data_IF_507661546933
#
_entry.id   IF_507661546933
#
_cell.length_a   1.000
_cell.length_b   1.000
_cell.length_c   1.000
_cell.angle_alpha   90.00
_cell.angle_beta   90.00
_cell.angle_gamma   90.00
#
_symmetry.space_group_name_H-M   'P 1'
#
loop_
_entity.id
_entity.type
_entity.pdbx_description
1 polymer ?
#
# COMPACT_ATOMS: atom_id res chain seq x y z
N UNK A 1 57.92 -48.58 -49.48
CA UNK A 1 57.28 -49.77 -48.49
C UNK A 1 56.70 -48.99 -47.43
N UNK A 2 54.94 -49.85 -47.02
CA UNK A 2 53.79 -49.29 -46.81
C UNK A 2 53.86 -48.76 -45.20
N UNK A 3 52.72 -48.02 -44.33
CA UNK A 3 51.54 -49.45 -43.53
C UNK A 3 50.67 -48.24 -43.25
N UNK A 4 49.82 -47.80 -43.73
CA UNK A 4 48.42 -48.05 -42.83
C UNK A 4 47.98 -48.26 -41.81
N UNK A 5 46.80 -47.79 -40.67
CA UNK A 5 46.06 -48.37 -40.07
C UNK A 5 45.75 -47.27 -39.08
N UNK A 6 44.33 -47.11 -39.28
CA UNK A 6 43.05 -47.73 -38.60
C UNK A 6 43.36 -48.39 -37.12
N UNK A 7 42.12 -47.94 -36.10
CA UNK A 7 40.75 -48.12 -36.18
C UNK A 7 40.90 -47.69 -34.11
N UNK A 8 39.66 -47.27 -34.26
CA UNK A 8 38.17 -47.86 -33.53
C UNK A 8 38.83 -49.18 -32.52
N UNK A 9 38.39 -48.98 -31.53
CA UNK A 9 37.19 -49.26 -30.49
C UNK A 9 37.38 -48.96 -28.81
N UNK A 10 36.33 -48.57 -28.15
CA UNK A 10 35.72 -49.00 -27.10
C UNK A 10 36.27 -49.37 -25.83
N UNK A 11 35.23 -48.51 -24.88
CA UNK A 11 34.42 -48.89 -23.69
C UNK A 11 35.17 -49.79 -22.49
N UNK A 12 36.01 -48.78 -21.30
CA UNK A 12 35.36 -49.51 -20.23
C UNK A 12 34.17 -48.38 -19.28
N UNK A 13 33.05 -48.62 -19.13
CA UNK A 13 32.04 -47.95 -18.18
C UNK A 13 32.29 -48.77 -17.02
N UNK A 14 32.04 -48.40 -15.85
CA UNK A 14 31.59 -48.09 -14.73
C UNK A 14 31.19 -46.96 -13.85
N UNK A 15 29.52 -47.66 -13.45
CA UNK A 15 28.96 -46.33 -12.67
C UNK A 15 29.20 -45.91 -11.39
N UNK A 16 29.15 -45.04 -10.71
CA UNK A 16 28.21 -44.71 -9.77
C UNK A 16 27.76 -43.39 -8.80
N UNK A 17 27.10 -42.31 -8.94
CA UNK A 17 26.39 -41.53 -8.00
C UNK A 17 26.60 -40.36 -7.89
N UNK A 18 25.08 -39.60 -7.85
CA UNK A 18 25.37 -38.38 -8.02
C UNK A 18 25.63 -37.14 -7.26
N UNK A 19 26.27 -35.97 -7.95
CA UNK A 19 26.44 -34.79 -6.89
C UNK A 19 25.56 -34.19 -6.96
N UNK A 20 24.68 -34.04 -6.34
CA UNK A 20 22.95 -33.01 -5.90
C UNK A 20 23.45 -31.91 -6.68
N UNK A 21 22.36 -31.97 -7.58
CA UNK A 21 21.91 -30.87 -8.19
C UNK A 21 20.57 -29.84 -7.25
N UNK A 22 21.33 -29.07 -6.21
CA UNK A 22 20.70 -28.48 -5.38
C UNK A 22 20.09 -27.51 -6.43
N UNK A 23 18.48 -27.63 -6.46
CA UNK A 23 17.81 -27.02 -7.47
C UNK A 23 18.15 -25.47 -7.10
N UNK A 24 18.51 -25.00 -7.65
CA UNK A 24 18.43 -23.41 -7.81
C UNK A 24 16.70 -22.92 -8.13
N UNK A 25 15.90 -22.23 -7.32
CA UNK A 25 14.79 -22.15 -7.58
C UNK A 25 14.80 -21.21 -8.98
N UNK A 26 14.57 -21.21 -9.59
CA UNK A 26 14.41 -20.19 -11.41
C UNK A 26 14.01 -19.05 -10.45
N UNK A 27 14.63 -17.86 -10.26
CA UNK A 27 14.66 -16.62 -9.88
C UNK A 27 13.30 -16.14 -10.98
N UNK A 28 12.14 -16.32 -10.79
CA UNK A 28 10.66 -16.04 -11.25
C UNK A 28 11.17 -14.72 -11.67
N UNK A 29 11.16 -14.84 -13.04
CA UNK A 29 10.91 -13.07 -13.58
C UNK A 29 9.92 -12.40 -12.89
N UNK A 30 10.31 -11.42 -11.98
CA UNK A 30 9.51 -10.42 -11.67
C UNK A 30 8.35 -10.37 -12.70
N UNK A 31 7.31 -11.14 -12.76
CA UNK A 31 6.27 -10.57 -13.84
C UNK A 31 5.81 -8.43 -13.58
N UNK A 32 6.28 -8.10 -15.07
CA UNK A 32 5.96 -6.55 -14.94
C UNK A 32 4.56 -6.12 -14.74
N UNK A 33 4.28 -5.43 -13.60
CA UNK A 33 3.15 -4.90 -12.98
C UNK A 33 2.44 -4.74 -13.84
N UNK A 34 0.67 -5.56 -13.41
CA UNK A 34 -0.29 -5.49 -14.78
C UNK A 34 -0.46 -4.14 -14.51
N UNK A 35 -0.43 -2.95 -13.52
CA UNK A 35 -1.11 -1.49 -14.09
C UNK A 35 -0.16 -1.00 -13.12
N UNK A 36 -0.31 0.61 -13.53
CA UNK A 36 0.24 1.22 -12.95
C UNK A 36 -0.32 2.70 -12.80
N UNK A 37 -0.52 3.63 -11.87
CA UNK A 37 -0.91 4.72 -11.23
C UNK A 37 -0.33 5.77 -12.29
N UNK A 38 -1.30 6.47 -13.12
CA UNK A 38 -0.38 7.25 -13.92
C UNK A 38 -0.88 8.89 -13.33
N UNK A 39 -0.01 10.04 -12.70
CA UNK A 39 -0.54 11.36 -12.69
C UNK A 39 -0.11 12.38 -13.46
N UNK A 40 -0.77 12.92 -14.49
CA UNK A 40 -0.33 13.95 -15.36
C UNK A 40 -0.32 14.92 -14.81
N UNK A 41 0.41 16.20 -14.91
CA UNK A 41 0.47 17.03 -14.70
C UNK A 41 1.66 18.60 -15.02
N UNK A 42 0.68 19.52 -15.28
CA UNK A 42 0.96 20.80 -16.93
C UNK A 42 2.49 21.50 -16.25
N UNK A 43 2.84 21.36 -15.11
CA UNK A 43 4.54 21.36 -14.52
C UNK A 43 5.13 20.46 -14.52
N UNK A 44 5.20 19.18 -14.65
CA UNK A 44 5.98 18.26 -14.60
C UNK A 44 7.02 18.75 -16.03
N UNK A 45 7.72 19.55 -16.34
CA UNK A 45 8.65 19.44 -17.48
C UNK A 45 9.98 18.95 -16.82
N UNK A 46 11.23 18.44 -17.78
CA UNK A 46 12.32 18.52 -17.37
C UNK A 46 12.86 19.25 -17.25
N UNK A 47 13.58 20.21 -16.00
CA UNK A 47 14.01 21.25 -16.23
C UNK A 47 15.73 21.35 -17.22
N UNK A 48 16.44 22.15 -17.45
CA UNK A 48 17.03 22.21 -18.30
C UNK A 48 18.30 21.30 -17.97
N UNK A 49 18.53 20.47 -17.04
CA UNK A 49 19.47 19.34 -16.79
C UNK A 49 18.86 18.21 -16.72
N UNK A 50 18.26 17.78 -17.27
CA UNK A 50 16.79 16.60 -17.40
C UNK A 50 16.71 16.20 -15.83
N UNK A 51 16.53 17.10 -15.13
CA UNK A 51 16.09 16.80 -13.44
C UNK A 51 14.68 17.38 -13.35
N UNK A 52 13.36 16.34 -13.33
CA UNK A 52 12.38 16.72 -13.57
C UNK A 52 11.84 17.82 -12.26
N UNK A 53 11.25 18.88 -13.05
CA UNK A 53 10.85 19.88 -11.59
C UNK A 53 10.06 18.80 -10.92
N UNK A 54 10.20 18.75 -9.83
CA UNK A 54 9.73 18.22 -8.61
C UNK A 54 8.80 18.86 -7.84
N UNK A 55 7.58 18.44 -8.04
CA UNK A 55 6.56 18.95 -7.12
C UNK A 55 6.42 18.25 -5.79
N UNK A 56 7.19 18.25 -4.70
CA UNK A 56 6.76 17.60 -3.65
C UNK A 56 5.98 17.17 -2.79
N UNK A 57 5.01 18.05 -3.07
CA UNK A 57 3.36 17.39 -2.61
C UNK A 57 2.78 16.48 -3.87
N UNK A 58 2.90 17.25 -5.00
CA UNK A 58 2.17 15.70 -6.05
C UNK A 58 2.92 14.45 -6.07
N UNK A 59 4.57 14.39 -5.81
CA UNK A 59 5.05 13.17 -5.35
C UNK A 59 4.43 12.37 -4.37
N UNK A 60 4.24 13.20 -3.06
CA UNK A 60 3.85 12.92 -1.76
C UNK A 60 2.67 11.97 -2.20
N UNK A 61 1.45 13.07 -2.55
CA UNK A 61 0.18 12.80 -2.72
C UNK A 61 -0.24 11.32 -3.52
N UNK A 62 0.90 11.04 -4.84
CA UNK A 62 0.76 10.20 -6.00
C UNK A 62 1.57 9.20 -4.76
N UNK A 63 2.55 8.92 -4.12
CA UNK A 63 2.67 8.11 -3.40
C UNK A 63 1.78 7.46 -1.97
N UNK A 64 1.07 8.32 -1.56
CA UNK A 64 -0.20 7.85 -0.95
C UNK A 64 -1.21 7.18 -1.24
N UNK A 65 -1.58 7.74 -2.80
CA UNK A 65 -2.83 7.34 -3.11
C UNK A 65 -2.24 5.71 -3.55
N UNK A 66 -1.13 5.80 -4.17
CA UNK A 66 -0.82 4.21 -4.39
C UNK A 66 -0.81 3.10 -3.38
N UNK A 67 -0.50 3.91 -1.92
CA UNK A 67 -0.42 2.60 -0.70
C UNK A 67 -1.81 3.04 -0.51
N UNK A 68 -2.56 3.94 -0.23
CA UNK A 68 -4.49 3.18 0.26
C UNK A 68 -4.84 2.50 -0.98
N UNK A 69 -4.45 2.64 -2.34
CA UNK A 69 -5.08 1.39 -3.17
C UNK A 69 -4.87 0.40 -3.28
N UNK A 70 -3.17 -0.24 -2.76
CA UNK A 70 -3.04 -0.94 -2.00
C UNK A 70 -3.47 -1.98 -1.09
N UNK A 71 -3.61 -1.11 0.18
CA UNK A 71 -4.35 -1.07 1.48
C UNK A 71 -5.99 -1.56 1.15
N UNK A 72 -6.67 -0.92 -0.06
CA UNK A 72 -7.92 -1.18 -0.08
C UNK A 72 -7.87 -2.86 -0.81
N UNK A 73 -7.16 -2.70 -1.83
CA UNK A 73 -6.78 -4.34 -2.47
C UNK A 73 -6.01 -5.60 -1.42
N UNK A 74 -5.99 -5.20 -0.49
CA UNK A 74 -5.30 -6.26 0.64
C UNK A 74 -3.80 -7.22 -0.57
N UNK A 75 -2.90 -6.77 -0.92
CA UNK A 75 -2.02 -6.79 -1.61
C UNK A 75 -0.73 -5.90 -1.33
N UNK A 76 0.37 -6.64 -0.80
CA UNK A 76 1.50 -6.22 -0.99
C UNK A 76 1.86 -5.15 -2.16
N UNK A 77 1.77 -3.86 -1.56
CA UNK A 77 2.14 -3.06 -3.19
C UNK A 77 3.79 -2.58 -2.77
N UNK A 78 4.30 -3.73 -3.52
CA UNK A 78 5.56 -3.40 -4.44
C UNK A 78 5.64 -1.88 -4.40
N UNK A 79 5.89 -0.75 -4.52
CA UNK A 79 5.97 0.53 -4.61
C UNK A 79 7.08 0.55 -5.69
N UNK A 80 6.65 0.23 -7.20
CA UNK A 80 7.76 -0.18 -8.16
C UNK A 80 7.92 1.09 -8.46
N UNK A 81 9.61 1.40 -9.48
CA UNK A 81 9.95 2.46 -9.69
C UNK A 81 8.88 3.72 -9.73
N UNK A 82 9.14 4.92 -9.39
CA UNK A 82 8.99 6.27 -10.15
C UNK A 82 9.81 6.25 -10.74
N UNK A 83 8.70 6.19 -11.95
CA UNK A 83 9.08 7.07 -13.69
C UNK A 83 8.38 7.98 -13.48
N UNK A 84 9.45 9.14 -14.15
CA UNK A 84 8.92 10.19 -15.00
C UNK A 84 8.93 10.27 -16.56
N UNK A 85 8.33 9.77 -16.88
CA UNK A 85 8.09 10.38 -18.83
C UNK A 85 7.57 11.76 -18.94
N UNK A 86 7.84 12.37 -19.74
CA UNK A 86 7.30 13.65 -20.78
C UNK A 86 6.29 14.38 -19.30
N UNK A 87 6.19 14.77 -18.09
CA UNK A 87 4.69 15.33 -18.31
C UNK A 87 4.16 14.30 -17.20
N UNK A 88 4.51 13.29 -16.67
CA UNK A 88 3.28 12.27 -15.57
C UNK A 88 4.67 12.23 -15.12
N UNK A 89 3.95 11.80 -13.88
CA UNK A 89 4.18 10.40 -12.45
C UNK A 89 3.83 9.02 -13.13
N UNK A 90 4.71 8.30 -13.35
CA UNK A 90 3.95 6.76 -13.26
C UNK A 90 4.54 5.71 -12.11
N UNK A 91 3.82 5.13 -11.00
CA UNK A 91 4.09 4.26 -10.04
C UNK A 91 3.11 2.72 -10.42
N UNK A 92 4.16 1.69 -10.02
CA UNK A 92 3.39 0.30 -10.75
C UNK A 92 2.55 0.04 -10.07
N UNK A 93 1.68 -0.94 -9.89
CA UNK A 93 0.99 -1.60 -8.95
C UNK A 93 1.27 -3.38 -8.92
N UNK A 94 2.10 -3.21 -8.00
CA UNK A 94 2.13 -5.03 -7.99
C UNK A 94 0.79 -5.13 -7.06
N UNK A 95 -0.44 -5.66 -7.89
CA UNK A 95 -1.51 -6.80 -6.94
C UNK A 95 -0.66 -7.70 -7.43
N UNK A 96 -0.50 -8.51 -6.06
CA UNK A 96 -0.25 -9.52 -6.10
C UNK A 96 -1.10 -10.54 -5.95
N UNK A 97 -1.34 -11.41 -6.87
CA UNK A 97 -2.45 -12.40 -7.46
C UNK A 97 -3.67 -11.93 -7.67
N UNK A 98 -3.57 -11.68 -9.08
CA UNK A 98 -5.40 -11.70 -8.98
C UNK A 98 -6.24 -12.77 -8.35
N UNK A 99 -6.98 -12.97 -7.28
CA UNK A 99 -7.26 -14.18 -6.66
C UNK A 99 -8.10 -14.68 -8.05
N UNK A 100 -7.54 -16.30 -8.33
CA UNK A 100 -8.12 -16.66 -9.18
C UNK A 100 -9.29 -17.48 -9.00
N UNK A 101 -10.29 -16.42 -8.44
CA UNK A 101 -11.51 -16.63 -8.15
C UNK A 101 -12.43 -15.81 -8.69
N UNK A 102 -12.19 -15.14 -9.78
CA UNK A 102 -13.02 -14.33 -10.88
C UNK A 102 -13.09 -15.61 -11.84
N UNK A 103 -13.64 -16.79 -11.56
CA UNK A 103 -14.12 -17.04 -12.80
C UNK A 103 -15.79 -17.26 -12.62
N UNK A 104 -16.38 -16.33 -11.80
CA UNK A 104 -18.17 -15.69 -11.74
C UNK A 104 -17.86 -14.36 -11.99
N UNK A 105 -18.51 -14.78 -13.49
CA UNK A 105 -19.23 -13.09 -13.69
C UNK A 105 -18.21 -11.78 -13.71
N UNK A 106 -17.46 -12.63 -15.32
CA UNK A 106 -17.68 -11.18 -16.10
C UNK A 106 -16.85 -10.13 -15.96
N UNK A 107 -17.10 -9.04 -14.82
CA UNK A 107 -16.44 -8.13 -14.91
C UNK A 107 -15.20 -7.99 -13.96
N UNK A 108 -14.24 -7.05 -15.06
CA UNK A 108 -13.06 -6.72 -14.26
C UNK A 108 -13.16 -6.21 -13.07
N UNK A 109 -12.41 -6.62 -12.26
CA UNK A 109 -11.87 -6.04 -10.78
C UNK A 109 -11.26 -4.73 -10.94
N UNK A 110 -10.64 -4.04 -11.96
CA UNK A 110 -10.37 -3.10 -12.37
C UNK A 110 -11.79 -2.05 -12.43
N UNK A 111 -13.54 -2.40 -13.09
CA UNK A 111 -14.04 -2.02 -13.71
C UNK A 111 -14.90 -1.78 -12.29
N UNK A 112 -14.87 -2.80 -11.28
CA UNK A 112 -15.68 -2.32 -10.10
C UNK A 112 -15.10 -1.45 -9.35
N UNK A 113 -13.54 -1.54 -9.05
CA UNK A 113 -12.69 -0.27 -8.51
C UNK A 113 -13.30 0.85 -8.72
N UNK A 114 -13.45 1.45 -10.23
CA UNK A 114 -13.60 2.66 -11.07
C UNK A 114 -15.11 2.61 -10.38
N UNK A 115 -15.94 1.47 -11.04
CA UNK A 115 -17.93 1.97 -10.00
C UNK A 115 -17.53 2.66 -8.87
N UNK A 116 -17.25 1.79 -7.89
CA UNK A 116 -17.13 2.03 -6.56
C UNK A 116 -16.30 3.23 -6.36
N UNK A 117 -15.13 4.05 -6.54
CA UNK A 117 -15.04 5.22 -6.61
C UNK A 117 -16.10 5.98 -6.85
N UNK A 118 -16.13 5.92 -8.68
CA UNK A 118 -17.73 7.06 -8.83
C UNK A 118 -18.59 6.81 -8.32
N UNK A 119 -19.32 6.06 -7.54
CA UNK A 119 -20.38 6.53 -6.90
C UNK A 119 -19.87 6.80 -5.38
N UNK A 120 -18.80 6.22 -4.70
CA UNK A 120 -18.29 7.24 -3.47
C UNK A 120 -18.15 8.89 -3.62
N UNK A 121 -17.57 8.97 -4.85
CA UNK A 121 -17.53 10.54 -5.33
C UNK A 121 -18.80 11.34 -5.17
N UNK A 122 -19.71 10.40 -5.86
CA UNK A 122 -21.20 11.15 -6.29
C UNK A 122 -21.60 11.16 -4.50
N UNK A 123 -20.80 10.14 -4.02
CA UNK A 123 -21.94 10.22 -2.25
C UNK A 123 -21.75 11.09 -1.40
N UNK A 124 -20.08 11.76 -1.76
CA UNK A 124 -19.49 12.53 -1.14
C UNK A 124 -20.16 13.92 -1.53
N UNK A 125 -20.27 13.78 -2.60
CA UNK A 125 -20.62 15.28 -3.32
C UNK A 125 -21.89 15.36 -3.22
N UNK A 126 -22.82 14.76 -3.01
CA UNK A 126 -24.72 14.92 -2.55
C UNK A 126 -24.66 14.71 -1.37
N UNK A 127 -23.65 15.07 0.37
CA UNK A 127 -23.58 14.76 1.23
C UNK A 127 -22.71 16.06 1.54
N UNK A 128 -22.01 16.64 0.88
CA UNK A 128 -21.65 18.00 0.85
C UNK A 128 -22.50 19.13 0.81
N UNK A 129 -23.93 18.80 -0.15
CA UNK A 129 -24.96 19.93 0.00
C UNK A 129 -25.68 19.61 0.89
N UNK A 130 -25.82 18.85 1.77
CA UNK A 130 -26.70 18.63 3.17
C UNK A 130 -26.25 19.96 4.08
N UNK A 131 -27.64 20.39 4.89
CA UNK A 131 -27.57 21.14 6.36
C UNK A 131 -25.97 21.05 7.11
N UNK A 132 -26.56 19.37 7.25
CA UNK A 132 -25.77 18.47 8.18
C UNK A 132 -24.99 17.04 7.80
N UNK A 133 -24.06 17.46 6.89
CA UNK A 133 -22.93 16.52 6.05
C UNK A 133 -22.86 14.94 7.57
N UNK A 134 -23.37 14.44 6.77
CA UNK A 134 -22.72 12.68 7.19
C UNK A 134 -21.18 12.51 7.28
N UNK A 135 -20.74 11.93 8.47
CA UNK A 135 -19.53 10.93 8.39
C UNK A 135 -19.42 10.24 7.23
N UNK A 136 -17.99 9.65 6.44
CA UNK A 136 -18.20 8.79 5.16
C UNK A 136 -17.95 7.63 6.13
N UNK A 137 -17.74 7.10 7.57
CA UNK A 137 -18.54 6.19 8.13
C UNK A 137 -20.08 5.49 8.20
N UNK A 138 -20.72 7.08 8.25
CA UNK A 138 -22.34 7.01 8.13
C UNK A 138 -22.47 6.75 6.50
N UNK A 139 -21.51 7.15 5.28
CA UNK A 139 -21.69 6.99 4.33
C UNK A 139 -21.59 5.29 3.76
N UNK A 140 -20.84 4.89 4.98
CA UNK A 140 -20.48 3.25 4.57
C UNK A 140 -19.25 3.31 3.91
N UNK A 141 -18.51 4.52 3.52
CA UNK A 141 -17.31 4.24 3.26
C UNK A 141 -16.03 4.26 3.89
N UNK A 142 -15.20 3.17 3.46
CA UNK A 142 -14.08 2.59 4.34
C UNK A 142 -13.04 3.31 5.13
N UNK A 143 -12.46 3.45 6.05
CA UNK A 143 -11.11 4.36 6.20
C UNK A 143 -10.22 4.66 4.84
N UNK A 144 -9.73 3.32 4.95
CA UNK A 144 -8.48 3.06 3.73
C UNK A 144 -9.23 3.71 2.46
N UNK A 145 -10.41 3.36 1.62
CA UNK A 145 -10.55 3.87 0.33
C UNK A 145 -11.20 5.66 0.75
N UNK A 146 -11.27 6.11 1.88
CA UNK A 146 -11.35 7.32 2.26
C UNK A 146 -10.41 8.19 2.27
N UNK A 147 -8.98 7.48 2.44
CA UNK A 147 -7.64 7.49 2.74
C UNK A 147 -7.01 7.71 1.15
N UNK A 148 -7.54 7.07 -0.07
CA UNK A 148 -7.61 7.07 -1.10
C UNK A 148 -8.46 8.45 -1.89
N UNK A 149 -9.42 8.36 -1.60
CA UNK A 149 -10.35 9.64 -1.84
C UNK A 149 -9.70 11.08 -1.58
N UNK A 150 -9.08 11.03 -0.44
CA UNK A 150 -8.50 12.14 0.14
C UNK A 150 -7.07 12.60 -0.94
N UNK A 151 -6.24 11.86 -1.03
CA UNK A 151 -4.80 11.88 -2.11
C UNK A 151 -5.25 12.04 -3.17
N UNK A 152 -6.56 11.58 -4.17
CA UNK A 152 -6.87 11.66 -5.02
C UNK A 152 -7.16 13.63 -5.24
N UNK A 153 -8.32 13.86 -4.35
CA UNK A 153 -8.55 15.24 -4.32
C UNK A 153 -7.85 16.35 -4.42
N UNK A 154 -6.11 15.96 -3.60
CA UNK A 154 -5.45 17.02 -3.64
C UNK A 154 -4.75 17.00 -4.67
N UNK A 155 -4.52 15.35 -5.52
CA UNK A 155 -3.78 15.62 -6.68
C UNK A 155 -4.68 16.14 -7.47
N UNK A 156 -5.69 15.91 -7.75
CA UNK A 156 -6.77 17.49 -8.42
C UNK A 156 -7.14 18.81 -7.93
N UNK A 157 -6.49 19.32 -6.55
CA UNK A 157 -6.65 20.47 -6.26
C UNK A 157 -5.40 21.14 -6.83
N UNK A 158 -4.14 20.15 -7.04
CA UNK A 158 -2.66 20.48 -7.71
C UNK A 158 -2.66 20.95 -9.58
N UNK A 159 -4.16 20.50 -9.90
CA UNK A 159 -4.83 20.22 -11.87
C UNK A 159 -3.80 19.34 -11.94
N UNK A 160 -3.95 18.01 -11.10
CA UNK A 160 -3.58 16.47 -12.22
C UNK A 160 -4.67 15.68 -12.38
N UNK A 161 -4.45 15.15 -13.40
CA UNK A 161 -5.00 14.26 -13.84
C UNK A 161 -4.95 12.98 -13.57
N UNK A 162 -5.41 11.97 -12.67
CA UNK A 162 -5.32 10.59 -12.59
C UNK A 162 -5.47 9.62 -13.13
N UNK A 163 -5.03 8.66 -14.11
CA UNK A 163 -5.21 7.72 -14.46
C UNK A 163 -4.28 6.32 -14.71
N UNK A 164 -5.08 5.31 -14.35
CA UNK A 164 -5.07 3.59 -14.37
C UNK A 164 -5.09 3.19 -15.53
N UNK A 165 -3.23 2.86 -15.82
CA UNK A 165 -3.08 1.93 -17.20
C UNK A 165 -3.04 0.94 -16.96
N UNK A 166 -3.55 0.18 -17.85
CA UNK A 166 -3.01 -1.39 -17.93
C UNK A 166 -1.93 -1.37 -18.72
N UNK A 167 -0.61 -2.21 -18.68
CA UNK A 167 0.49 -2.62 -18.70
C UNK A 167 0.36 -3.49 -19.97
N UNK A 168 -0.60 -4.16 -19.77
CA UNK A 168 -0.35 -5.36 -20.92
C UNK A 168 -1.10 -4.53 -22.38
N UNK A 169 -1.56 -3.62 -22.76
CA UNK A 169 -2.77 -3.06 -23.98
C UNK A 169 -2.26 -1.51 -23.61
N UNK A 170 -1.68 -0.84 -22.60
CA UNK A 170 -1.66 0.80 -22.68
C UNK A 170 -2.70 1.59 -22.34
N UNK A 171 -3.62 0.78 -22.68
CA UNK A 171 -5.07 1.50 -21.83
C UNK A 171 -5.37 2.39 -20.63
N UNK A 172 -5.52 3.67 -20.73
CA UNK A 172 -5.60 4.72 -19.55
C UNK A 172 -6.94 5.08 -19.15
N UNK A 173 -7.20 4.78 -18.10
CA UNK A 173 -8.50 4.63 -17.73
C UNK A 173 -8.76 6.07 -16.43
N UNK A 174 -9.46 6.90 -17.03
CA UNK A 174 -9.37 8.01 -15.84
C UNK A 174 -10.60 7.85 -13.85
N UNK A 175 -9.49 8.41 -13.17
CA UNK A 175 -9.84 7.82 -11.73
C UNK A 175 -11.00 9.14 -11.45
N UNK A 176 -11.86 8.83 -11.38
CA UNK A 176 -12.99 9.81 -10.37
C UNK A 176 -12.43 10.57 -9.19
N UNK A 177 -11.94 11.65 -9.41
CA UNK A 177 -11.23 12.66 -8.71
C UNK A 177 -12.68 13.57 -7.70
N UNK A 178 -12.80 13.31 -6.48
CA UNK A 178 -13.61 14.28 -5.54
C UNK A 178 -12.93 15.07 -5.65
N UNK A 179 -13.72 16.49 -5.36
CA UNK A 179 -13.35 17.75 -5.05
C UNK A 179 -12.84 17.82 -3.49
N UNK A 180 -12.03 19.12 -3.57
CA UNK A 180 -11.34 19.03 -2.21
C UNK A 180 -12.69 19.39 -1.22
N UNK A 181 -14.14 20.67 -1.86
CA UNK A 181 -14.41 21.22 -0.91
C UNK A 181 -15.58 19.73 -0.37
N UNK A 182 -16.10 18.83 -1.44
CA UNK A 182 -16.78 17.73 -1.43
C UNK A 182 -16.47 16.83 0.42
N UNK A 183 -14.88 17.06 0.15
CA UNK A 183 -14.25 16.34 1.52
C UNK A 183 -14.51 16.87 2.18
N UNK A 184 -13.60 18.29 2.53
CA UNK A 184 -14.15 19.64 3.91
C UNK A 184 -15.65 19.54 4.62
N UNK A 185 -16.34 19.25 3.82
CA UNK A 185 -17.84 19.39 3.99
C UNK A 185 -17.88 18.20 4.99
N UNK A 186 -17.37 16.96 5.15
CA UNK A 186 -17.68 16.00 6.31
C UNK A 186 -17.11 16.72 7.36
N UNK A 187 -17.66 15.75 8.37
CA UNK A 187 -17.69 16.10 10.16
C UNK A 187 -16.37 16.01 10.30
N UNK A 188 -15.49 16.94 10.86
CA UNK A 188 -14.39 16.97 11.58
C UNK A 188 -14.44 16.26 12.44
N UNK A 189 -14.43 15.10 13.15
CA UNK A 189 -14.19 13.86 13.89
C UNK A 189 -12.81 15.08 14.54
N UNK A 190 -13.76 15.81 16.10
CA UNK A 190 -12.83 16.37 16.88
C UNK A 190 -11.93 15.14 17.33
N UNK A 191 -10.40 15.58 16.82
CA UNK A 191 -9.19 14.95 17.80
C UNK A 191 -9.16 15.16 19.08
N UNK A 192 -9.76 13.88 19.63
CA UNK A 192 -9.12 13.68 21.03
C UNK A 192 -7.48 14.26 21.13
N UNK A 193 -7.05 14.86 21.18
CA UNK A 193 -5.70 15.29 21.72
C UNK A 193 -4.97 14.20 22.34
N UNK A 194 -5.93 13.51 22.94
CA UNK A 194 -5.03 12.09 23.99
C UNK A 194 -5.55 10.74 22.85
N UNK A 195 -6.46 10.64 22.42
CA UNK A 195 -6.68 9.49 21.81
C UNK A 195 -5.53 9.41 20.44
N UNK A 196 -4.92 7.95 20.84
CA UNK A 196 -3.51 7.49 19.94
C UNK A 196 -4.32 6.83 19.06
N UNK A 197 -4.24 6.96 17.39
CA UNK A 197 -4.15 5.87 16.18
C UNK A 197 -3.68 5.67 15.17
N UNK A 198 -2.76 5.03 15.07
CA UNK A 198 -1.76 4.50 14.23
C UNK A 198 -1.21 2.99 14.25
N UNK A 199 -0.08 3.28 13.58
CA UNK A 199 0.81 1.94 13.73
C UNK A 199 2.02 1.69 14.31
N UNK A 200 1.83 0.49 15.23
CA UNK A 200 3.17 0.36 15.73
C UNK A 200 4.26 -0.08 14.62
N UNK A 201 5.28 1.22 15.43
CA UNK A 201 6.58 1.55 13.93
C UNK A 201 7.90 1.36 15.08
N UNK A 202 7.74 1.02 16.36
CA UNK A 202 9.04 1.06 17.48
C UNK A 202 8.76 0.22 19.16
N UNK A 203 9.61 -0.61 19.52
CA UNK A 203 9.41 -1.02 20.98
C UNK A 203 10.58 -1.01 21.42
N UNK A 204 10.55 -0.90 22.67
CA UNK A 204 11.56 -0.50 23.50
C UNK A 204 11.96 -1.32 24.87
N UNK A 205 12.49 -1.52 25.80
CA UNK A 205 12.69 -2.11 27.29
C UNK A 205 12.22 -1.20 27.86
N UNK A 206 11.07 -1.45 28.86
CA UNK A 206 11.45 -0.49 29.99
C UNK A 206 11.09 -1.04 31.24
N UNK A 207 10.49 -2.38 31.14
CA UNK A 207 10.61 -3.29 32.72
C UNK A 207 9.79 -4.45 32.48
N UNK A 208 9.91 -5.22 33.27
CA UNK A 208 9.70 -7.16 33.29
C UNK A 208 8.11 -7.41 32.43
N UNK A 209 7.09 -5.71 33.11
CA UNK A 209 5.84 -6.31 32.44
C UNK A 209 5.37 -5.24 32.16
N UNK A 210 6.35 -4.30 31.46
CA UNK A 210 5.95 -2.97 30.31
C UNK A 210 6.88 -2.79 29.42
N UNK A 211 6.58 -2.09 28.16
CA UNK A 211 7.47 -1.76 27.51
C UNK A 211 7.70 -0.38 26.70
N UNK A 212 8.13 0.63 25.87
CA UNK A 212 8.16 0.99 25.38
C UNK A 212 7.28 1.20 24.17
N UNK A 213 6.86 1.69 23.62
CA UNK A 213 5.95 1.53 22.08
C UNK A 213 6.41 2.82 21.14
N UNK A 214 5.86 2.99 20.03
CA UNK A 214 6.15 3.71 19.49
C UNK A 214 5.09 4.05 17.95
N UNK A 215 3.99 4.97 18.53
CA UNK A 215 2.81 4.75 16.88
C UNK A 215 3.15 5.96 16.21
N UNK A 216 3.26 5.57 15.14
CA UNK A 216 3.71 6.35 14.20
C UNK A 216 4.22 7.35 13.68
N UNK A 217 5.69 6.94 14.15
CA UNK A 217 6.61 7.90 14.13
C UNK A 217 6.35 8.78 15.55
N UNK A 218 6.02 8.59 16.83
CA UNK A 218 5.68 9.57 17.46
C UNK A 218 6.57 9.75 18.62
N UNK A 219 5.88 9.94 19.50
CA UNK A 219 7.01 10.29 21.12
C UNK A 219 6.80 8.68 21.51
N UNK A 220 7.64 8.29 22.34
CA UNK A 220 7.35 6.75 22.64
C UNK A 220 7.03 6.89 24.14
N UNK A 221 5.43 5.64 24.38
CA UNK A 221 4.83 5.58 25.00
C UNK A 221 5.26 4.28 26.11
N UNK A 222 4.82 4.14 27.18
CA UNK A 222 5.04 3.19 28.13
C UNK A 222 3.33 2.65 28.24
N UNK A 223 3.64 1.24 27.44
CA UNK A 223 2.57 0.33 28.23
C UNK A 223 2.68 -0.59 28.97
N UNK A 224 1.46 -0.70 29.75
CA UNK A 224 1.77 -2.15 31.11
C UNK A 224 1.12 -2.59 30.63
N UNK A 225 1.74 -3.76 31.55
CA UNK A 225 1.18 -5.37 31.61
C UNK A 225 1.19 -6.18 29.98
N UNK A 226 2.54 -5.61 29.45
CA UNK A 226 2.46 -6.27 27.80
C UNK A 226 4.51 -6.55 27.84
N UNK A 227 4.69 -7.17 27.18
CA UNK A 227 5.94 -7.66 27.26
C UNK A 227 6.56 -6.92 26.25
N UNK A 228 8.10 -7.22 25.98
CA UNK A 228 8.58 -6.28 24.87
C UNK A 228 8.98 -7.50 24.06
N UNK A 229 8.87 -8.97 24.41
CA UNK A 229 8.13 -10.19 23.14
C UNK A 229 7.02 -10.03 22.24
N UNK A 230 5.91 -9.81 23.39
CA UNK A 230 4.63 -9.58 22.38
C UNK A 230 4.44 -8.62 21.70
N UNK A 231 4.98 -7.07 22.34
CA UNK A 231 5.05 -5.77 21.35
C UNK A 231 5.53 -6.01 20.36
N UNK A 232 7.00 -6.89 19.91
CA UNK A 232 7.60 -7.17 18.94
C UNK A 232 6.83 -7.61 17.97
N UNK A 233 6.19 -9.13 18.21
CA UNK A 233 5.61 -9.52 17.50
C UNK A 233 3.87 -8.69 16.89
N UNK A 234 3.25 -8.10 17.54
CA UNK A 234 3.10 -7.05 16.84
C UNK A 234 3.36 -6.03 15.86
N UNK A 235 4.65 -5.83 16.14
CA UNK A 235 5.05 -4.99 15.68
C UNK A 235 5.67 -5.35 14.14
N UNK A 236 6.10 -6.41 13.93
CA UNK A 236 5.93 -7.29 13.06
C UNK A 236 5.35 -7.81 12.16
N UNK A 237 4.19 -7.98 12.53
CA UNK A 237 2.75 -7.91 11.80
C UNK A 237 1.84 -6.98 11.60
N UNK A 238 2.81 -6.05 11.44
CA UNK A 238 2.29 -4.74 10.94
C UNK A 238 0.94 -4.15 11.49
N UNK A 239 0.74 -4.29 12.88
CA UNK A 239 -0.34 -4.10 13.94
C UNK A 239 -0.73 -2.68 14.00
N UNK A 240 -1.84 -2.21 13.80
CA UNK A 240 -2.83 -0.92 14.39
C UNK A 240 -3.41 -0.77 15.49
N UNK A 241 -2.57 0.24 16.00
CA UNK A 241 -2.60 0.12 17.53
C UNK A 241 -3.89 1.56 18.19
N UNK A 242 -4.58 1.33 18.80
CA UNK A 242 -5.44 2.69 19.16
C UNK A 242 -5.36 2.44 20.66
N UNK A 243 -5.48 3.82 21.52
CA UNK A 243 -5.57 4.11 23.15
C UNK A 243 -5.62 5.52 23.47
N UNK A 244 -5.62 5.61 24.41
CA UNK A 244 -5.17 7.01 25.28
C UNK A 244 -4.32 7.27 25.57
N UNK A 245 -3.40 8.75 25.26
CA UNK A 245 -2.12 9.17 26.05
C UNK A 245 -2.79 9.31 27.01
N UNK A 246 -1.43 9.18 28.09
CA UNK A 246 -1.97 9.94 29.52
C UNK A 246 -0.63 10.12 29.53
N UNK A 247 -0.11 11.15 30.69
CA UNK A 247 0.96 12.23 30.95
C UNK A 247 0.87 12.07 32.26
N UNK A 248 1.51 10.98 33.22
CA UNK A 248 2.24 11.31 34.44
C UNK A 248 3.51 11.20 35.10
N UNK A 249 3.47 12.38 35.63
CA UNK A 249 4.88 12.63 36.06
C UNK A 249 6.05 12.45 35.32
N UNK A 250 5.60 13.99 34.03
CA UNK A 250 6.38 13.76 32.70
C UNK A 250 6.98 12.70 31.60
N UNK A 251 5.69 11.50 31.93
CA UNK A 251 5.64 10.08 31.31
C UNK A 251 4.57 9.75 30.73
N UNK A 252 5.01 9.51 29.41
CA UNK A 252 4.05 9.40 28.56
C UNK A 252 3.53 7.69 28.48
N UNK A 253 1.95 7.48 28.88
CA UNK A 253 1.44 5.73 28.94
C UNK A 253 0.66 6.08 27.87
N UNK A 254 0.09 4.90 27.43
CA UNK A 254 -0.94 4.51 26.23
C UNK A 254 -1.99 3.59 27.44
N UNK A 255 -2.93 4.13 27.83
CA UNK A 255 -3.70 3.39 28.57
C UNK A 255 -5.43 3.22 27.59
N UNK A 256 -5.68 1.87 28.23
CA UNK A 256 -6.93 1.22 27.29
C UNK A 256 -6.22 0.75 26.00
N UNK A 257 -4.42 0.11 25.33
CA UNK A 257 -3.94 0.22 24.11
C UNK A 257 -4.05 -1.19 23.71
N UNK A 258 -4.96 -1.21 22.46
CA UNK A 258 -5.85 -2.77 21.91
C UNK A 258 -4.97 -2.63 20.61
N UNK A 259 -4.47 -3.75 20.06
CA UNK A 259 -3.58 -4.16 19.35
C UNK A 259 -4.17 -4.93 18.14
N UNK A 260 -4.65 -4.43 17.24
CA UNK A 260 -5.41 -5.23 15.86
C UNK A 260 -4.18 -5.39 14.68
N UNK A 261 -4.02 -6.90 14.80
CA UNK A 261 -3.44 -7.48 13.37
C UNK A 261 -4.11 -7.23 12.05
N UNK A 262 -3.90 -7.44 11.50
CA UNK A 262 -4.78 -7.70 9.52
C UNK A 262 -4.51 -9.18 9.66
N UNK A 263 -4.51 -10.16 10.34
CA UNK A 263 -4.62 -11.25 10.26
C UNK A 263 -5.69 -11.96 10.86
N UNK A 264 -6.69 -11.25 10.39
CA UNK A 264 -8.31 -12.22 10.83
C UNK A 264 -8.74 -11.56 9.89
N UNK A 265 -8.79 -12.44 8.51
CA UNK A 265 -9.75 -12.77 8.06
C UNK A 265 -10.49 -13.96 8.29
N UNK A 266 -10.86 -14.50 9.75
CA UNK A 266 -11.32 -15.72 10.73
C UNK A 266 -13.16 -15.06 11.07
N UNK A 267 -13.51 -15.39 10.09
CA UNK A 267 -14.97 -15.59 10.38
C UNK A 267 -15.10 -16.94 11.38
N UNK A 268 -15.28 -16.60 12.46
CA UNK A 268 -15.79 -17.09 13.80
C UNK A 268 -17.58 -16.51 13.99
N UNK A 269 -18.60 -17.42 13.21
CA UNK A 269 -20.25 -17.84 13.53
C UNK A 269 -19.66 -18.57 14.60
#
# INVERSE_FOLDING_TARGET
MPITDSSVTAIHKISSDPLDQSHHPEQVAAEDPPYSLVVHHPHLERESRGRLGTDEEILRFSGKAVSSLAAEKAGPALLGGIFSTDGRYEQDLCWADEPQVALIEGESSLEVLISTLSENRRQLAANALLDEPLSHRALHIPDSRMALLWNLAHLREAGARVTLRCNVDGTEIELPLPSKDDLDALPKLAKDPNQVIGQLTGVGIQGATSCRVEVTRGKPMIVEDMTVADAAKYMLDGCRVTGTKVEEGGVLYLRDAAFETNAQGGLDL
#
